data_IF_847046540898
#
_entry.id   IF_847046540898
#
_cell.length_a   1.000
_cell.length_b   1.000
_cell.length_c   1.000
_cell.angle_alpha   90.00
_cell.angle_beta   90.00
_cell.angle_gamma   90.00
#
_symmetry.space_group_name_H-M   'P 1'
#
loop_
_entity.id
_entity.type
_entity.pdbx_description
1 polymer ?
#
# COMPACT_ATOMS: atom_id res chain seq x y z
N UNK A 1 12.57 -23.79 -7.80
CA UNK A 1 10.90 -23.85 -7.56
C UNK A 1 10.32 -23.03 -8.33
N UNK A 2 8.67 -23.38 -8.43
CA UNK A 2 8.33 -21.98 -9.30
C UNK A 2 7.47 -21.19 -8.54
N UNK A 3 7.73 -20.10 -8.47
CA UNK A 3 7.52 -19.19 -7.32
C UNK A 3 6.22 -18.33 -8.08
N UNK A 4 4.72 -18.29 -7.16
CA UNK A 4 3.80 -17.75 -8.24
C UNK A 4 3.91 -16.56 -7.00
N UNK A 5 3.24 -15.42 -7.35
CA UNK A 5 3.59 -14.27 -6.64
C UNK A 5 1.98 -13.76 -6.45
N UNK A 6 0.79 -13.39 -5.82
CA UNK A 6 -0.07 -12.58 -6.03
C UNK A 6 0.57 -10.73 -5.71
N UNK A 7 0.20 -10.02 -6.17
CA UNK A 7 0.47 -8.57 -5.97
C UNK A 7 -0.64 -7.71 -6.32
N UNK A 8 -1.08 -7.27 -4.73
CA UNK A 8 -2.18 -6.90 -4.07
C UNK A 8 -1.73 -5.38 -4.43
N UNK A 9 -2.66 -4.46 -4.09
CA UNK A 9 -2.64 -2.71 -4.24
C UNK A 9 -3.99 -2.49 -3.31
N UNK A 10 -4.07 -1.38 -3.41
CA UNK A 10 -5.20 0.12 -3.34
C UNK A 10 -6.31 -1.05 -2.90
N UNK A 11 -6.01 -1.71 -1.56
CA UNK A 11 -7.25 -2.32 -0.74
C UNK A 11 -8.04 -1.12 -0.19
N UNK A 12 -8.14 -0.17 0.00
CA UNK A 12 -8.67 1.08 1.00
C UNK A 12 -9.45 0.41 1.59
N UNK A 13 -9.43 -0.35 2.84
CA UNK A 13 -9.87 -0.71 3.77
C UNK A 13 -11.19 -1.85 3.32
N UNK A 14 -11.06 -2.11 2.39
CA UNK A 14 -11.81 -3.22 1.84
C UNK A 14 -11.86 -4.53 2.11
N UNK A 15 -12.11 -5.12 3.45
CA UNK A 15 -11.87 -6.37 3.81
C UNK A 15 -12.34 -7.08 2.95
N UNK A 16 -13.46 -7.22 2.32
CA UNK A 16 -14.68 -8.57 1.73
C UNK A 16 -14.18 -8.25 0.72
N UNK A 17 -13.57 -7.45 -0.19
CA UNK A 17 -12.90 -7.58 -1.55
C UNK A 17 -11.13 -8.50 -1.12
N UNK A 18 -10.66 -7.88 -0.40
CA UNK A 18 -9.36 -8.74 -0.04
C UNK A 18 -9.47 -10.40 0.19
N UNK A 19 -10.66 -10.39 1.09
CA UNK A 19 -10.91 -11.41 1.63
C UNK A 19 -10.89 -12.57 0.19
N UNK A 20 -11.79 -11.94 -0.40
CA UNK A 20 -11.99 -12.60 -1.76
C UNK A 20 -10.99 -12.65 -2.78
N UNK A 21 -10.15 -11.83 -2.61
CA UNK A 21 -8.81 -11.85 -3.94
C UNK A 21 -7.97 -12.45 -3.37
N UNK A 22 -7.97 -13.35 -1.69
CA UNK A 22 -6.88 -13.88 -1.41
C UNK A 22 -7.23 -15.29 -1.38
N UNK A 23 -8.21 -15.80 -1.49
CA UNK A 23 -8.75 -17.09 -1.78
C UNK A 23 -8.58 -16.63 -3.46
N UNK A 24 -9.14 -16.58 -4.14
CA UNK A 24 -8.68 -16.65 -5.54
C UNK A 24 -7.50 -16.66 -5.60
N UNK A 25 -6.63 -16.03 -5.37
CA UNK A 25 -4.91 -16.33 -5.35
C UNK A 25 -4.68 -17.61 -4.68
N UNK A 26 -4.83 -17.70 -4.05
CA UNK A 26 -4.91 -19.14 -3.44
C UNK A 26 -5.46 -20.04 -4.00
N UNK A 27 -5.94 -20.56 -4.83
CA UNK A 27 -6.72 -20.98 -5.70
C UNK A 27 -6.04 -21.51 -6.69
N UNK A 28 -5.69 -20.49 -6.98
CA UNK A 28 -4.35 -20.03 -8.21
C UNK A 28 -3.47 -20.95 -7.61
N UNK A 29 -2.70 -20.93 -6.44
CA UNK A 29 -1.86 -21.92 -6.11
C UNK A 29 -0.42 -20.29 -5.77
N UNK A 30 -1.13 -19.12 -5.27
CA UNK A 30 -0.25 -18.17 -5.05
C UNK A 30 0.72 -18.86 -4.12
N UNK A 31 2.12 -18.49 -3.72
CA UNK A 31 2.73 -18.96 -2.64
C UNK A 31 3.62 -17.98 -1.70
N UNK A 32 3.33 -16.84 -2.35
CA UNK A 32 3.89 -15.55 -1.38
C UNK A 32 2.96 -14.46 -2.34
N UNK A 33 3.14 -13.26 -1.24
CA UNK A 33 1.95 -11.97 -1.55
C UNK A 33 2.98 -10.71 -1.38
N UNK A 34 2.96 -9.90 -2.24
CA UNK A 34 3.44 -8.34 -1.85
C UNK A 34 2.47 -7.57 -2.46
N UNK A 35 2.57 -6.52 -1.09
CA UNK A 35 1.55 -5.18 -0.89
C UNK A 35 2.39 -4.34 -1.36
N UNK A 36 1.69 -3.50 -2.60
CA UNK A 36 2.26 -2.19 -3.28
C UNK A 36 1.53 -1.03 -2.18
N UNK A 37 0.92 -1.08 -1.14
CA UNK A 37 -0.09 0.08 -0.41
C UNK A 37 -0.95 0.38 -0.87
N UNK A 38 -1.51 1.18 -0.55
CA UNK A 38 -2.95 2.16 0.18
C UNK A 38 -4.12 0.80 0.81
N UNK A 39 -3.56 0.69 1.82
CA UNK A 39 -4.08 -0.52 2.42
C UNK A 39 -5.26 -0.03 3.09
N UNK A 40 -5.39 0.71 4.14
CA UNK A 40 -6.51 1.63 4.54
C UNK A 40 -7.30 2.73 3.78
N UNK A 41 -8.39 3.32 4.26
CA UNK A 41 -9.57 4.51 4.04
C UNK A 41 -9.54 4.54 2.23
N UNK A 42 -10.40 4.94 2.11
CA UNK A 42 -11.66 5.64 2.58
C UNK A 42 -12.87 4.25 2.64
N UNK A 43 -12.31 2.60 2.29
CA UNK A 43 -13.17 1.83 3.27
C UNK A 43 -12.76 1.50 4.78
N UNK A 44 -14.00 0.65 5.24
CA UNK A 44 -13.97 0.79 6.69
C UNK A 44 -13.23 -0.63 7.41
N UNK A 45 -12.55 -0.70 6.83
CA UNK A 45 -11.65 -1.95 7.08
C UNK A 45 -10.73 -1.57 8.00
N UNK A 46 -10.62 -2.46 9.28
CA UNK A 46 -9.83 -1.89 10.58
C UNK A 46 -8.90 -3.06 10.72
N UNK A 47 -8.81 -3.15 11.96
CA UNK A 47 -8.41 -4.86 12.79
C UNK A 47 -8.53 -6.40 11.65
N UNK A 48 -9.33 -6.40 10.98
CA UNK A 48 -10.03 -7.54 10.27
C UNK A 48 -9.05 -7.59 9.40
N UNK A 49 -9.03 -6.21 8.85
CA UNK A 49 -7.86 -6.42 7.28
C UNK A 49 -6.67 -6.81 7.63
N UNK A 50 -6.01 -6.50 8.62
CA UNK A 50 -5.07 -6.83 9.25
C UNK A 50 -4.70 -8.06 9.65
N UNK A 51 -5.92 -8.95 10.44
CA UNK A 51 -5.62 -10.02 10.32
C UNK A 51 -5.43 -11.18 9.20
N UNK A 52 -6.30 -10.45 8.22
CA UNK A 52 -6.31 -10.99 6.93
C UNK A 52 -5.28 -10.97 6.21
N UNK A 53 -4.47 -9.68 6.46
CA UNK A 53 -3.10 -9.97 5.36
C UNK A 53 -1.85 -10.70 6.83
N UNK A 54 -2.14 -10.49 7.87
CA UNK A 54 -1.20 -11.83 8.77
C UNK A 54 -1.55 -13.60 8.41
N UNK A 55 -2.26 -13.53 7.99
CA UNK A 55 -3.10 -14.83 7.50
C UNK A 55 -2.10 -15.29 6.22
N UNK A 56 -1.65 -14.30 5.51
CA UNK A 56 -0.67 -14.78 4.41
C UNK A 56 0.38 -14.47 4.68
N UNK A 57 1.77 -15.69 3.76
CA UNK A 57 2.33 -15.07 3.63
C UNK A 57 3.09 -14.07 2.95
N UNK A 58 2.96 -12.62 3.17
CA UNK A 58 3.37 -11.30 2.77
C UNK A 58 4.91 -11.36 3.08
N UNK A 59 5.37 -10.98 1.62
CA UNK A 59 6.87 -11.25 1.78
C UNK A 59 7.28 -9.73 1.43
N UNK A 60 7.05 -9.24 0.73
CA UNK A 60 7.21 -7.43 0.70
C UNK A 60 6.15 -6.79 0.62
N UNK A 61 6.38 -5.46 1.18
CA UNK A 61 5.37 -4.31 1.33
C UNK A 61 5.86 -2.96 1.01
N UNK A 62 5.08 -2.54 0.67
CA UNK A 62 5.27 -0.66 0.78
C UNK A 62 4.73 0.13 0.94
N UNK A 63 4.51 1.03 1.15
CA UNK A 63 3.36 2.29 1.78
C UNK A 63 2.84 3.17 0.61
N UNK A 64 1.61 3.12 0.31
CA UNK A 64 1.01 3.90 -0.30
C UNK A 64 1.07 5.71 -0.18
N UNK A 65 0.03 6.09 -1.10
CA UNK A 65 0.05 7.96 -0.77
C UNK A 65 -0.86 8.01 0.60
N UNK A 66 -2.31 6.75 0.24
CA UNK A 66 -3.46 7.36 1.31
C UNK A 66 -3.07 6.53 2.60
N UNK A 67 -1.95 5.80 2.89
CA UNK A 67 -1.61 5.45 4.05
C UNK A 67 -0.36 6.65 4.83
N UNK A 68 -0.43 7.13 4.04
CA UNK A 68 0.48 8.62 4.24
C UNK A 68 -0.23 9.78 4.87
N UNK A 69 -1.13 10.00 3.91
CA UNK A 69 -2.22 10.64 4.37
C UNK A 69 -2.78 10.51 5.69
N UNK A 70 -2.86 9.07 5.76
CA UNK A 70 -3.85 8.80 7.04
C UNK A 70 -2.50 9.33 8.44
N UNK A 71 -1.33 9.04 8.04
CA UNK A 71 -0.11 9.44 9.39
C UNK A 71 0.00 10.74 9.37
N UNK A 72 0.04 11.72 8.11
CA UNK A 72 -0.10 12.96 8.15
C UNK A 72 -1.14 13.70 9.46
N UNK A 73 -2.26 12.97 9.13
CA UNK A 73 -3.55 13.19 10.02
C UNK A 73 -3.34 13.10 11.60
N UNK A 74 -2.48 12.05 11.46
CA UNK A 74 -2.66 11.75 13.36
C UNK A 74 -1.42 12.61 13.48
N UNK A 75 -0.42 12.91 12.59
CA UNK A 75 0.53 13.71 13.03
C UNK A 75 0.17 14.97 13.18
N UNK A 76 -0.94 15.50 12.92
CA UNK A 76 -1.35 17.18 12.71
C UNK A 76 -0.95 18.02 11.88
N UNK A 77 -0.62 17.41 10.55
CA UNK A 77 -0.56 18.16 9.26
C UNK A 77 -1.36 18.53 8.69
N UNK A 78 -2.71 18.75 8.75
CA UNK A 78 -3.88 19.12 8.21
C UNK A 78 -4.42 20.02 8.81
N UNK A 79 -4.85 20.79 8.09
CA UNK A 79 -5.92 22.16 8.98
C UNK A 79 -7.42 21.98 9.26
N UNK A 80 -8.15 22.89 9.57
CA UNK A 80 -9.40 23.25 9.31
C UNK A 80 -10.01 24.56 8.64
N UNK A 81 -9.87 24.26 7.50
CA UNK A 81 -9.66 25.18 6.48
C UNK A 81 -10.02 24.58 5.02
N UNK A 82 -9.42 23.80 4.53
CA UNK A 82 -9.55 22.80 3.61
C UNK A 82 -10.68 21.75 3.39
N UNK A 83 -11.57 21.65 2.67
CA UNK A 83 -12.71 20.65 3.05
C UNK A 83 -12.20 19.00 2.43
N UNK A 84 -10.83 19.08 1.89
CA UNK A 84 -10.56 17.36 1.82
C UNK A 84 -9.57 17.53 3.09
N UNK A 85 -8.68 18.19 3.23
CA UNK A 85 -8.46 18.01 4.60
C UNK A 85 -9.30 17.44 5.50
N UNK A 86 -10.25 18.55 5.72
CA UNK A 86 -11.52 18.03 7.33
C UNK A 86 -12.16 16.68 6.89
N UNK A 87 -12.00 16.01 5.58
CA UNK A 87 -12.66 15.04 5.37
C UNK A 87 -12.08 13.86 5.69
N UNK A 88 -10.30 13.96 5.20
CA UNK A 88 -9.82 13.27 5.79
C UNK A 88 -9.44 12.93 7.05
N UNK A 89 -9.24 13.96 7.78
CA UNK A 89 -9.22 14.34 9.24
C UNK A 89 -10.27 12.86 10.25
N UNK A 90 -11.46 13.38 9.49
CA UNK A 90 -12.79 12.61 9.73
C UNK A 90 -12.87 11.40 9.45
N UNK A 91 -12.19 11.05 8.73
CA UNK A 91 -12.16 9.12 8.13
C UNK A 91 -10.86 8.45 8.95
N UNK A 92 -9.98 9.36 8.87
CA UNK A 92 -8.79 9.32 10.16
C UNK A 92 -9.33 8.80 11.60
N UNK A 93 -10.23 9.81 12.17
CA UNK A 93 -10.75 9.86 13.18
C UNK A 93 -11.62 9.09 13.47
N UNK A 94 -12.49 8.03 12.29
CA UNK A 94 -13.15 7.13 12.41
C UNK A 94 -12.52 6.05 12.41
N UNK A 95 -11.31 5.92 11.83
CA UNK A 95 -10.91 5.01 11.10
C UNK A 95 -10.37 4.72 13.02
N UNK A 96 -9.62 5.36 13.89
CA UNK A 96 -9.24 5.08 14.77
C UNK A 96 -9.67 4.71 15.77
N UNK A 97 -10.71 4.80 15.94
CA UNK A 97 -12.18 4.96 17.12
C UNK A 97 -12.06 3.03 17.19
N UNK A 98 -11.70 2.55 16.70
CA UNK A 98 -11.83 0.87 16.47
C UNK A 98 -10.27 0.00 15.75
N UNK A 99 -9.30 1.24 15.28
CA UNK A 99 -8.02 0.70 14.91
C UNK A 99 -7.13 0.06 15.97
N UNK A 100 -6.47 -0.31 16.44
CA UNK A 100 -5.46 -0.78 17.21
C UNK A 100 -4.01 -0.15 16.71
N UNK A 101 -3.33 0.47 17.41
CA UNK A 101 -2.17 1.26 17.45
C UNK A 101 -0.97 0.32 16.61
N UNK A 102 -0.63 -0.50 16.93
CA UNK A 102 -0.07 -1.15 16.25
C UNK A 102 0.41 -1.31 14.92
N UNK A 103 -0.98 -1.38 14.21
CA UNK A 103 -1.18 -1.25 12.92
C UNK A 103 -0.56 0.17 11.95
N UNK A 104 -1.16 0.72 12.55
CA UNK A 104 -0.47 2.56 12.83
C UNK A 104 0.97 2.61 12.60
N UNK A 105 1.18 1.89 13.45
CA UNK A 105 3.30 1.76 14.05
C UNK A 105 3.69 0.94 13.12
N UNK A 106 3.16 0.09 12.31
CA UNK A 106 3.64 -1.11 11.28
C UNK A 106 3.59 -0.45 10.02
N UNK A 107 2.63 0.47 9.84
CA UNK A 107 2.02 1.10 8.48
C UNK A 107 3.45 2.78 8.41
N UNK A 108 3.80 2.75 9.56
CA UNK A 108 4.37 4.18 9.48
C UNK A 108 5.58 3.39 9.21
N UNK A 109 6.14 1.93 9.73
CA UNK A 109 7.69 1.64 9.55
C UNK A 109 7.88 0.66 8.23
N UNK A 110 6.83 1.16 7.29
CA UNK A 110 6.54 0.67 5.82
C UNK A 110 7.80 1.87 4.75
N UNK A 111 8.35 0.60 4.17
CA UNK A 111 10.03 2.02 3.18
C UNK A 111 8.41 2.24 1.99
N UNK A 112 8.80 3.27 1.33
CA UNK A 112 8.64 3.16 -0.01
C UNK A 112 8.92 2.61 -1.31
N UNK A 113 9.90 1.63 -0.73
CA UNK A 113 10.43 0.68 -1.99
C UNK A 113 11.45 -0.30 -1.06
N UNK A 114 10.76 -1.53 -2.05
CA UNK A 114 11.65 -2.28 -1.51
C UNK A 114 11.71 -3.18 -2.70
N UNK A 115 13.18 -3.68 -3.05
CA UNK A 115 13.97 -4.35 -3.83
C UNK A 115 14.22 -5.93 -3.75
N UNK A 116 13.75 -6.98 -5.04
CA UNK A 116 14.12 -8.25 -4.44
C UNK A 116 14.56 -8.92 -5.93
N UNK A 117 15.31 -10.04 -5.60
CA UNK A 117 15.85 -10.63 -6.12
C UNK A 117 15.64 -11.94 -6.20
N UNK A 118 14.61 -13.06 -7.65
CA UNK A 118 13.86 -13.98 -7.87
C UNK A 118 14.79 -14.45 -9.13
N UNK A 119 15.86 -15.72 -8.52
CA UNK A 119 15.78 -16.71 -9.88
C UNK A 119 16.78 -15.44 -10.74
N UNK A 120 17.61 -14.45 -10.46
CA UNK A 120 18.56 -13.71 -10.94
C UNK A 120 17.65 -12.57 -11.87
N UNK A 121 16.09 -12.55 -11.24
CA UNK A 121 15.85 -11.28 -12.23
C UNK A 121 15.53 -10.25 -10.33
N UNK A 122 15.76 -8.76 -10.81
CA UNK A 122 15.76 -7.99 -10.02
C UNK A 122 14.50 -6.75 -10.28
N UNK A 123 13.70 -6.77 -8.92
CA UNK A 123 12.77 -6.32 -8.80
C UNK A 123 12.60 -4.81 -8.04
N UNK A 124 12.17 -4.11 -8.41
CA UNK A 124 12.01 -3.16 -7.59
C UNK A 124 10.33 -2.82 -7.29
N UNK A 125 10.02 -2.51 -6.03
CA UNK A 125 8.79 -2.09 -5.66
C UNK A 125 8.68 -0.87 -5.60
N UNK A 126 7.37 -0.32 -5.64
CA UNK A 126 6.89 0.62 -4.92
C UNK A 126 5.54 1.24 -5.56
N UNK A 127 4.64 1.95 -4.47
CA UNK A 127 3.66 2.15 -4.90
C UNK A 127 3.44 3.56 -5.95
N UNK A 128 4.43 4.34 -5.73
CA UNK A 128 4.46 5.35 -6.89
C UNK A 128 5.87 5.62 -7.30
N UNK A 129 6.48 6.82 -7.13
CA UNK A 129 8.32 6.94 -7.39
C UNK A 129 8.86 6.61 -6.31
N UNK A 130 9.92 6.32 -6.20
CA UNK A 130 10.77 6.00 -5.35
C UNK A 130 11.00 7.01 -4.39
N UNK A 131 11.07 8.16 -4.90
CA UNK A 131 11.45 9.02 -3.59
C UNK A 131 10.11 9.66 -3.10
N UNK A 132 9.28 9.54 -3.63
CA UNK A 132 7.92 10.06 -2.82
C UNK A 132 6.62 9.41 -3.54
N UNK A 133 5.56 9.59 -2.65
CA UNK A 133 4.36 8.43 -2.94
C UNK A 133 3.32 9.14 -3.51
N UNK A 134 3.17 10.10 -4.09
CA UNK A 134 2.28 11.08 -4.61
C UNK A 134 2.71 11.68 -5.69
N UNK A 135 1.97 12.25 -6.77
CA UNK A 135 2.18 13.16 -7.80
C UNK A 135 1.66 12.80 -8.90
N UNK A 136 1.43 13.67 -10.02
CA UNK A 136 0.82 13.54 -11.27
C UNK A 136 1.63 13.00 -12.74
N UNK A 137 2.84 12.75 -12.12
CA UNK A 137 4.33 12.16 -13.10
C UNK A 137 4.38 11.00 -13.79
N UNK A 138 3.35 9.77 -12.96
CA UNK A 138 2.66 8.49 -13.44
C UNK A 138 2.09 8.76 -14.37
N UNK A 139 1.18 9.95 -14.31
CA UNK A 139 -0.29 9.86 -15.12
C UNK A 139 0.16 9.62 -16.10
N UNK A 140 -1.05 8.21 -16.88
CA UNK A 140 -1.19 7.84 -18.41
C UNK A 140 -1.24 9.08 -19.67
N UNK A 141 -1.55 10.14 -19.27
CA UNK A 141 -1.97 11.50 -19.93
C UNK A 141 -0.90 11.97 -19.96
N UNK A 142 0.24 11.79 -19.37
CA UNK A 142 1.52 12.97 -19.06
C UNK A 142 2.65 11.82 -20.30
N UNK A 143 3.63 12.70 -20.01
CA UNK A 143 5.11 12.50 -21.13
C UNK A 143 5.38 11.25 -19.91
N UNK A 144 6.00 10.04 -20.87
CA UNK A 144 6.56 8.78 -20.37
C UNK A 144 7.96 8.83 -19.96
N UNK A 145 8.85 10.10 -20.11
CA UNK A 145 9.94 10.80 -19.78
C UNK A 145 10.16 10.76 -18.42
N UNK A 146 9.06 10.30 -17.53
CA UNK A 146 9.49 9.94 -16.52
C UNK A 146 9.45 8.37 -15.64
N UNK A 147 8.51 7.75 -16.92
CA UNK A 147 9.09 6.12 -16.51
C UNK A 147 10.52 5.64 -15.88
N UNK A 148 11.29 6.38 -16.68
CA UNK A 148 12.64 6.49 -16.14
C UNK A 148 13.00 6.29 -14.89
N UNK A 149 12.42 7.23 -14.05
CA UNK A 149 12.83 7.29 -12.79
C UNK A 149 12.71 5.48 -11.82
N UNK A 150 11.38 4.79 -12.40
CA UNK A 150 10.94 3.86 -11.77
C UNK A 150 11.79 2.81 -11.80
N UNK A 151 13.07 2.84 -12.74
CA UNK A 151 14.26 2.00 -12.90
C UNK A 151 15.24 2.50 -12.54
N UNK A 152 15.94 1.77 -12.04
CA UNK A 152 17.43 2.20 -11.43
C UNK A 152 18.39 0.98 -12.33
N UNK A 153 19.92 0.87 -12.05
CA UNK A 153 20.73 0.19 -13.40
C UNK A 153 20.70 -1.05 -12.45
N UNK A 154 19.69 -1.43 -11.41
CA UNK A 154 19.77 -2.71 -10.70
C UNK A 154 18.47 -3.64 -11.08
N UNK A 155 17.60 -2.84 -11.72
CA UNK A 155 16.22 -3.50 -11.78
C UNK A 155 16.14 -3.88 -13.70
N UNK A 156 15.68 -5.26 -13.39
CA UNK A 156 15.35 -5.88 -14.70
C UNK A 156 14.46 -5.54 -15.11
#
# INVERSE_FOLDING_TARGET
MKHRIAILSDIHGNTTALEAVIKDAQELGATEYWLMGDILLPGPGRNELFELLSSIPLTATVRGNWDDCVLEALDGEYGLEDPQEIQLLRLTQYLMEELDTEYVDWIRSLPLVVKKEINGIHFSLTHHLPEKNYGGELHPANDTSHFDQLLDDQTD
#
